data_IF_898100509164
#
_entry.id   IF_898100509164
#
_cell.length_a   1.000
_cell.length_b   1.000
_cell.length_c   1.000
_cell.angle_alpha   90.00
_cell.angle_beta   90.00
_cell.angle_gamma   90.00
#
_symmetry.space_group_name_H-M   'P 1'
#
loop_
_entity.id
_entity.type
_entity.pdbx_description
1 polymer ?
#
# COMPACT_ATOMS: atom_id res chain seq x y z
N UNK A 1 14.74 -8.24 -9.08
CA UNK A 1 12.80 -7.93 -9.40
C UNK A 1 12.14 -7.46 -7.79
N UNK A 2 12.22 -8.14 -6.75
CA UNK A 2 11.31 -7.77 -5.45
C UNK A 2 12.09 -6.16 -5.17
N UNK A 3 13.62 -6.20 -4.94
CA UNK A 3 13.82 -4.77 -4.72
C UNK A 3 13.83 -3.79 -5.76
N UNK A 4 13.78 -3.76 -7.33
CA UNK A 4 13.11 -3.35 -8.26
C UNK A 4 11.34 -2.68 -7.77
N UNK A 5 11.05 -3.51 -7.37
CA UNK A 5 9.43 -3.24 -7.70
C UNK A 5 9.09 -2.56 -5.80
N UNK A 6 9.78 -2.83 -4.85
CA UNK A 6 9.62 -1.94 -3.49
C UNK A 6 10.16 -0.85 -3.80
N UNK A 7 11.32 -0.43 -5.04
CA UNK A 7 11.66 1.19 -4.70
C UNK A 7 10.70 1.28 -5.73
N UNK A 8 10.11 0.67 -6.71
CA UNK A 8 9.02 1.75 -7.29
C UNK A 8 7.66 2.16 -6.60
N UNK A 9 7.52 1.38 -5.63
CA UNK A 9 6.09 1.33 -5.00
C UNK A 9 6.50 2.45 -4.18
N UNK A 10 7.79 2.94 -3.32
CA UNK A 10 8.31 3.59 -2.83
C UNK A 10 7.73 4.74 -3.20
N UNK A 11 8.74 5.45 -4.73
CA UNK A 11 8.23 6.19 -5.51
C UNK A 11 6.73 6.89 -5.55
N UNK A 12 6.34 5.78 -5.59
CA UNK A 12 4.88 6.18 -6.28
C UNK A 12 4.22 6.62 -4.74
N UNK A 13 4.27 5.85 -3.47
CA UNK A 13 3.59 6.15 -2.16
C UNK A 13 3.94 7.51 -2.01
N UNK A 14 5.28 7.39 -1.60
CA UNK A 14 5.74 9.27 -1.68
C UNK A 14 5.14 10.39 -2.49
N UNK A 15 4.64 10.26 -3.86
CA UNK A 15 3.96 10.98 -4.23
C UNK A 15 2.21 11.00 -3.55
N UNK A 16 2.29 10.04 -3.09
CA UNK A 16 0.81 9.76 -2.32
C UNK A 16 0.63 10.38 -1.12
N UNK A 17 1.80 10.97 -0.44
CA UNK A 17 2.16 11.38 0.80
C UNK A 17 1.81 10.19 1.82
N UNK A 18 1.89 8.98 1.58
CA UNK A 18 2.17 7.64 2.01
C UNK A 18 3.80 7.33 2.66
N UNK A 19 4.06 7.02 3.84
CA UNK A 19 5.03 6.72 4.51
C UNK A 19 5.11 4.63 4.44
N UNK A 20 6.56 4.81 4.06
CA UNK A 20 7.10 3.44 3.61
C UNK A 20 8.15 3.13 4.30
N UNK A 21 7.96 2.19 5.13
CA UNK A 21 9.05 1.42 6.36
C UNK A 21 10.12 0.68 5.38
N UNK A 22 11.38 0.73 5.66
CA UNK A 22 12.47 -0.31 5.62
C UNK A 22 12.01 -1.85 5.69
N UNK A 23 12.35 -2.28 4.78
CA UNK A 23 12.28 -4.21 4.68
C UNK A 23 13.40 -4.46 4.27
N UNK A 24 13.46 -5.41 4.53
CA UNK A 24 14.74 -6.95 4.44
C UNK A 24 13.75 -8.20 3.77
N UNK A 25 12.24 -8.03 3.53
CA UNK A 25 11.69 -9.18 3.59
C UNK A 25 10.71 -9.38 2.25
N UNK A 26 9.84 -9.89 1.43
CA UNK A 26 9.20 -9.72 0.17
C UNK A 26 7.78 -8.55 0.28
N UNK A 27 7.75 -7.93 1.77
CA UNK A 27 7.05 -7.30 1.90
C UNK A 27 6.82 -5.85 2.14
N UNK A 28 6.20 -4.56 2.25
CA UNK A 28 6.76 -3.39 2.62
C UNK A 28 4.98 -2.77 3.63
N UNK A 29 5.84 -2.27 4.89
CA UNK A 29 4.88 -1.68 5.73
C UNK A 29 4.35 -0.79 5.62
N UNK A 30 3.13 0.00 5.51
CA UNK A 30 2.77 0.87 4.65
C UNK A 30 1.92 1.84 6.12
N UNK A 31 2.26 3.10 5.72
CA UNK A 31 1.19 3.86 6.86
C UNK A 31 0.45 5.23 6.10
N UNK A 32 -0.94 5.34 5.78
CA UNK A 32 -1.27 6.50 5.26
C UNK A 32 -2.17 7.44 6.21
N UNK A 33 -2.88 8.01 5.43
CA UNK A 33 -3.53 9.39 6.94
C UNK A 33 -5.19 8.60 6.56
N UNK A 34 -5.10 7.58 5.72
CA UNK A 34 -6.47 7.48 5.40
C UNK A 34 -7.01 6.20 6.03
N UNK A 35 -8.15 6.07 7.13
CA UNK A 35 -8.31 5.38 7.79
C UNK A 35 -9.30 3.90 7.67
N UNK A 36 -9.17 2.98 8.09
CA UNK A 36 -9.49 1.44 7.46
C UNK A 36 -8.86 1.16 5.81
N UNK A 37 -7.93 1.49 5.81
CA UNK A 37 -7.16 1.66 4.51
C UNK A 37 -7.12 0.28 3.74
N UNK A 38 -6.59 -0.94 4.58
CA UNK A 38 -6.43 -2.23 4.03
C UNK A 38 -8.38 -3.09 3.79
N UNK A 39 -9.38 -2.08 4.17
CA UNK A 39 -10.43 -2.78 4.06
C UNK A 39 -11.26 -2.18 2.50
N UNK A 40 -10.25 -0.52 2.54
CA UNK A 40 -10.64 -0.21 1.46
C UNK A 40 -10.18 -0.86 -0.09
N UNK A 41 -9.02 -1.33 0.13
CA UNK A 41 -8.18 -1.63 -0.74
C UNK A 41 -9.36 -3.15 -1.02
N UNK A 42 -9.50 -4.13 0.34
CA UNK A 42 -10.34 -5.00 -0.29
C UNK A 42 -10.94 -4.79 -1.09
N UNK A 43 -12.35 -3.74 -0.76
CA UNK A 43 -13.55 -3.29 -1.67
C UNK A 43 -13.22 -3.22 -3.11
N UNK A 44 -11.79 -2.43 -3.28
CA UNK A 44 -11.09 -2.54 -4.87
C UNK A 44 -10.77 -3.98 -5.72
N UNK A 45 -10.87 -5.16 -4.88
CA UNK A 45 -10.42 -6.34 -5.24
C UNK A 45 -8.73 -6.67 -5.05
N UNK A 46 -8.29 -5.65 -3.81
CA UNK A 46 -7.07 -5.62 -3.51
C UNK A 46 -6.28 -6.12 -2.49
N UNK A 47 -5.94 -7.54 -1.73
CA UNK A 47 -6.38 -7.94 -0.50
C UNK A 47 -4.45 -7.88 -0.11
N UNK A 48 -4.57 -6.83 1.04
CA UNK A 48 -3.48 -6.86 1.88
C UNK A 48 -3.49 -7.37 2.92
N UNK A 49 -2.51 -7.66 4.15
CA UNK A 49 -2.04 -7.65 5.44
C UNK A 49 -2.68 -6.33 6.11
N UNK A 50 -3.79 -7.07 6.71
CA UNK A 50 -4.40 -5.77 7.67
C UNK A 50 -3.58 -6.42 9.20
N UNK A 51 -3.36 -4.91 9.62
CA UNK A 51 -1.72 -5.09 10.93
C UNK A 51 -3.49 -3.84 11.78
N UNK A 52 -4.39 -3.39 11.59
CA UNK A 52 -5.12 -2.92 12.05
C UNK A 52 -4.89 -2.87 14.14
N UNK A 53 -5.30 -4.07 14.06
CA UNK A 53 -4.99 -4.49 15.68
C UNK A 53 -3.97 -4.14 16.13
N UNK A 54 -3.03 -3.77 15.51
CA UNK A 54 -1.38 -4.03 16.29
C UNK A 54 -0.99 -2.43 16.05
N UNK A 55 -1.36 -1.45 15.01
CA UNK A 55 -0.70 -0.39 14.64
C UNK A 55 -1.83 0.57 14.56
N UNK A 56 -2.90 0.45 14.61
CA UNK A 56 -3.97 1.54 13.78
C UNK A 56 -4.31 1.11 12.20
N UNK A 57 -5.72 1.53 12.15
CA UNK A 57 -6.33 1.09 10.86
C UNK A 57 -5.79 2.06 9.62
N UNK A 58 -4.50 2.74 9.85
CA UNK A 58 -3.46 3.66 8.57
C UNK A 58 -2.44 2.82 8.07
N UNK A 59 -2.69 1.87 8.87
CA UNK A 59 -1.29 0.80 8.72
C UNK A 59 -2.01 -0.32 7.96
N UNK A 60 -1.21 -1.32 7.44
CA UNK A 60 -1.14 -2.30 5.99
C UNK A 60 0.02 -3.07 6.13
N UNK A 61 0.52 -4.15 5.30
CA UNK A 61 1.33 -4.84 4.82
C UNK A 61 1.34 -5.38 3.53
N UNK A 62 2.00 -4.61 2.49
CA UNK A 62 1.87 -4.94 1.13
C UNK A 62 2.97 -6.34 0.60
N UNK A 63 2.38 -7.48 0.20
CA UNK A 63 3.52 -8.35 -0.44
C UNK A 63 3.58 -7.95 -1.45
N UNK A 64 4.88 -7.89 -2.47
CA UNK A 64 5.55 -8.00 -3.62
C UNK A 64 5.23 -8.76 -4.39
N UNK A 65 4.48 -8.66 -5.00
CA UNK A 65 4.05 -9.75 -6.28
C UNK A 65 4.80 -9.26 -8.11
N UNK A 66 4.04 -10.30 -8.87
CA UNK A 66 4.54 -9.84 -10.06
C UNK A 66 4.09 -8.40 -10.36
N UNK A 67 4.84 -7.90 -11.34
CA UNK A 67 4.89 -6.50 -11.65
C UNK A 67 3.13 -6.23 -12.30
N UNK A 68 2.49 -7.10 -12.93
CA UNK A 68 1.00 -6.84 -13.00
C UNK A 68 0.04 -6.46 -11.53
N UNK A 69 0.42 -7.32 -10.46
CA UNK A 69 -0.28 -7.50 -9.46
C UNK A 69 0.32 -6.08 -8.52
N UNK A 70 1.29 -5.56 -8.58
CA UNK A 70 1.83 -4.27 -8.05
C UNK A 70 1.42 -3.62 -8.65
N UNK A 71 1.45 -3.07 -10.37
CA UNK A 71 0.21 -2.20 -11.18
C UNK A 71 -0.86 -1.99 -10.59
N UNK A 72 -1.91 -3.58 -10.56
CA UNK A 72 -3.33 -2.97 -9.77
C UNK A 72 -3.14 -2.34 -8.33
N UNK A 73 -2.40 -2.91 -7.94
CA UNK A 73 -2.37 -2.22 -6.13
C UNK A 73 -2.06 -1.08 -6.14
N UNK A 74 -1.03 -0.73 -6.78
CA UNK A 74 -1.03 1.30 -7.05
C UNK A 74 -2.08 1.92 -7.60
N UNK A 75 -2.44 1.13 -8.89
CA UNK A 75 -4.05 2.03 -9.17
C UNK A 75 -5.20 2.05 -8.28
N UNK A 76 -5.06 1.24 -7.42
CA UNK A 76 -6.26 1.02 -6.78
C UNK A 76 -5.79 1.96 -5.22
N UNK A 77 -4.34 2.22 -4.91
CA UNK A 77 -4.04 3.18 -4.02
C UNK A 77 -4.30 4.34 -4.08
N UNK A 78 -3.91 4.76 -5.61
CA UNK A 78 -3.65 6.02 -6.11
C UNK A 78 -5.31 6.43 -6.54
N UNK A 79 -6.36 5.74 -6.75
CA UNK A 79 -7.51 6.18 -6.70
C UNK A 79 -8.34 6.66 -5.29
N UNK A 80 -8.24 5.36 -4.45
CA UNK A 80 -8.52 5.77 -2.98
C UNK A 80 -8.12 6.97 -2.49
N UNK A 81 -6.45 7.44 -2.43
CA UNK A 81 -6.06 8.78 -1.97
C UNK A 81 -6.72 9.60 -2.54
N UNK A 82 -6.74 9.67 -3.87
CA UNK A 82 -7.46 10.94 -4.69
C UNK A 82 -8.69 11.03 -4.14
N UNK A 83 -9.75 10.01 -3.95
CA UNK A 83 -11.44 10.27 -3.34
C UNK A 83 -11.19 10.41 -2.16
N UNK A 84 -10.06 10.51 -1.24
CA UNK A 84 -10.11 11.33 0.46
C UNK A 84 -9.59 12.70 0.30
N UNK A 85 -9.43 13.41 -0.96
CA UNK A 85 -8.68 14.63 -0.93
C UNK A 85 -9.90 16.09 -1.39
N UNK A 86 -11.15 15.49 -1.92
CA UNK A 86 -12.66 15.68 -2.27
C UNK A 86 -13.60 16.00 -0.88
#
# INVERSE_FOLDING_TARGET
>A
EVEKEKNRIRSVASKLDISVFKSYSNFLLMKTKIPNISKKLTEQGILVLDVSKQLGSEYFRVTIGTRKENDYFLGALEKITYQNRD
#
